data_IF_408742804469
#
_entry.id   IF_408742804469
#
_cell.length_a   1.000
_cell.length_b   1.000
_cell.length_c   1.000
_cell.angle_alpha   90.00
_cell.angle_beta   90.00
_cell.angle_gamma   90.00
#
_symmetry.space_group_name_H-M   'P 1'
#
loop_
_entity.id
_entity.type
_entity.pdbx_description
1 polymer ?
#
# COMPACT_ATOMS: atom_id res chain seq x y z
N UNK A 1 -14.14 35.65 -33.02
CA UNK A 1 -14.31 34.47 -34.39
C UNK A 1 -12.68 34.27 -34.34
N UNK A 2 -11.38 35.09 -35.23
CA UNK A 2 -10.81 34.85 -35.45
C UNK A 2 -9.56 34.17 -34.64
N UNK A 3 -10.06 34.71 -33.05
CA UNK A 3 -9.45 33.93 -32.05
C UNK A 3 -9.46 32.39 -31.81
N UNK A 4 -11.19 32.20 -31.79
CA UNK A 4 -11.43 31.06 -31.52
C UNK A 4 -10.93 30.04 -32.65
N UNK A 5 -10.72 29.90 -34.02
CA UNK A 5 -9.82 29.84 -35.20
C UNK A 5 -8.66 29.16 -34.89
N UNK A 6 -8.23 29.98 -34.43
CA UNK A 6 -6.64 30.07 -34.25
C UNK A 6 -6.00 29.44 -33.01
N UNK A 7 -6.72 29.13 -31.87
CA UNK A 7 -6.59 27.96 -30.99
C UNK A 7 -7.85 26.71 -31.49
N UNK A 8 -8.01 26.44 -32.20
CA UNK A 8 -8.46 25.02 -32.65
C UNK A 8 -7.85 24.61 -33.70
N UNK A 9 -7.02 25.61 -34.45
CA UNK A 9 -5.96 25.51 -35.36
C UNK A 9 -5.07 24.51 -34.42
N UNK A 10 -4.36 25.72 -33.60
CA UNK A 10 -3.40 24.66 -32.68
C UNK A 10 -3.74 23.63 -32.28
N UNK A 11 -4.82 23.34 -31.54
CA UNK A 11 -5.12 21.65 -30.87
C UNK A 11 -4.82 20.89 -32.47
N UNK A 12 -5.11 21.08 -33.23
CA UNK A 12 -4.96 19.97 -34.06
C UNK A 12 -3.61 19.71 -34.68
N UNK A 13 -2.72 21.05 -34.81
CA UNK A 13 -1.70 20.91 -35.33
C UNK A 13 -0.44 20.64 -34.47
N UNK A 14 -0.82 20.77 -32.97
CA UNK A 14 0.28 20.19 -31.71
C UNK A 14 -0.51 18.80 -31.35
N UNK A 15 0.53 17.69 -31.99
CA UNK A 15 0.13 16.45 -31.78
C UNK A 15 -0.25 16.11 -30.06
N UNK A 16 0.98 17.03 -29.01
CA UNK A 16 0.30 16.31 -27.46
C UNK A 16 -0.98 17.45 -27.31
N UNK A 17 -1.46 17.83 -27.81
CA UNK A 17 -2.72 18.70 -27.75
C UNK A 17 -4.12 18.61 -28.17
N UNK A 18 -3.75 17.63 -29.78
CA UNK A 18 -4.22 16.77 -30.07
C UNK A 18 -5.14 15.37 -29.39
N UNK A 19 -4.61 15.11 -28.59
CA UNK A 19 -4.36 13.57 -28.04
C UNK A 19 -5.10 13.98 -26.42
N UNK A 20 -4.96 14.90 -26.31
CA UNK A 20 -5.47 15.09 -24.94
C UNK A 20 -7.15 15.84 -25.15
N UNK A 21 -7.00 16.70 -26.40
CA UNK A 21 -8.24 17.24 -26.74
C UNK A 21 -9.44 15.79 -27.41
N UNK A 22 -8.81 15.52 -28.25
CA UNK A 22 -9.81 14.64 -29.17
C UNK A 22 -9.38 13.22 -28.74
N UNK A 23 -8.25 13.08 -28.30
CA UNK A 23 -8.28 11.20 -27.33
C UNK A 23 -9.43 10.44 -26.92
N UNK A 24 -9.61 11.36 -25.61
CA UNK A 24 -10.24 11.33 -24.25
C UNK A 24 -11.52 10.90 -25.01
N UNK A 25 -12.39 12.34 -25.63
CA UNK A 25 -13.70 12.45 -26.02
C UNK A 25 -14.14 12.11 -26.62
N UNK A 26 -12.76 11.65 -27.37
CA UNK A 26 -13.02 10.12 -28.91
C UNK A 26 -13.60 9.12 -28.29
N UNK A 27 -12.55 8.58 -27.58
CA UNK A 27 -12.99 7.09 -26.83
C UNK A 27 -14.11 6.77 -26.27
N UNK A 28 -14.87 7.74 -25.41
CA UNK A 28 -16.06 8.03 -25.08
C UNK A 28 -17.28 7.74 -25.71
N UNK A 29 -17.42 9.19 -26.82
CA UNK A 29 -18.09 8.72 -27.82
C UNK A 29 -18.30 7.57 -28.52
N UNK A 30 -16.94 7.08 -28.82
CA UNK A 30 -17.04 5.44 -29.52
C UNK A 30 -17.11 4.83 -28.71
N UNK A 31 -17.22 4.71 -27.17
CA UNK A 31 -17.99 3.44 -26.69
C UNK A 31 -19.34 3.69 -26.63
N UNK A 32 -19.98 4.43 -26.29
CA UNK A 32 -21.13 4.98 -26.13
C UNK A 32 -22.21 4.76 -27.39
N UNK A 33 -21.46 4.96 -28.50
CA UNK A 33 -21.93 4.45 -29.61
C UNK A 33 -21.85 2.82 -30.14
N UNK A 34 -21.14 2.35 -29.32
CA UNK A 34 -20.87 0.89 -28.95
C UNK A 34 -22.11 0.17 -28.31
N UNK A 35 -22.20 0.97 -27.04
CA UNK A 35 -23.55 0.57 -26.34
C UNK A 35 -24.74 0.74 -26.96
N UNK A 36 -24.76 1.77 -27.55
CA UNK A 36 -26.13 2.15 -28.90
C UNK A 36 -26.50 0.99 -29.21
N UNK A 37 -25.79 0.97 -30.21
CA UNK A 37 -25.38 -0.32 -31.40
C UNK A 37 -26.08 -1.58 -30.74
N UNK A 38 -25.45 -2.27 -29.84
CA UNK A 38 -25.60 -3.30 -28.76
C UNK A 38 -26.79 -3.63 -28.16
N UNK A 39 -27.85 -2.35 -28.10
CA UNK A 39 -28.62 -2.37 -27.27
C UNK A 39 -28.32 -1.90 -25.65
N UNK A 40 -27.05 -1.80 -25.72
CA UNK A 40 -26.91 -1.61 -24.22
C UNK A 40 -26.87 -0.01 -23.56
N UNK A 41 -28.14 1.00 -24.40
CA UNK A 41 -28.06 2.17 -24.21
C UNK A 41 -28.89 2.68 -22.76
N UNK A 42 -29.36 2.26 -22.26
CA UNK A 42 -29.29 2.77 -20.60
C UNK A 42 -27.85 2.44 -19.78
N UNK A 43 -27.21 1.65 -20.06
CA UNK A 43 -25.37 2.28 -19.53
C UNK A 43 -24.47 2.97 -20.11
N UNK A 44 -25.48 3.40 -21.25
CA UNK A 44 -24.38 4.42 -22.30
C UNK A 44 -23.98 5.71 -20.87
N UNK A 45 -24.67 6.38 -20.30
CA UNK A 45 -24.76 7.31 -19.32
C UNK A 45 -23.93 7.31 -17.85
N UNK A 46 -24.09 5.67 -17.76
CA UNK A 46 -23.21 5.27 -16.70
C UNK A 46 -21.93 4.92 -17.38
N UNK A 47 -21.62 4.31 -18.14
CA UNK A 47 -20.32 4.32 -18.88
C UNK A 47 -19.89 5.39 -18.98
N UNK A 48 -20.09 6.22 -19.63
CA UNK A 48 -19.71 7.93 -20.07
C UNK A 48 -19.17 8.80 -18.36
N UNK A 49 -20.07 8.29 -17.62
CA UNK A 49 -19.51 8.97 -16.20
C UNK A 49 -18.47 8.18 -15.99
N UNK A 50 -18.03 6.74 -16.09
CA UNK A 50 -17.14 6.11 -15.68
C UNK A 50 -16.22 6.85 -16.26
N UNK A 51 -15.77 6.56 -17.19
CA UNK A 51 -14.91 7.09 -18.68
C UNK A 51 -14.27 8.73 -17.95
N UNK A 52 -15.06 9.21 -17.56
CA UNK A 52 -14.91 10.34 -17.61
C UNK A 52 -14.27 10.81 -16.16
N UNK A 53 -14.95 10.00 -15.16
CA UNK A 53 -14.15 9.60 -13.33
C UNK A 53 -12.75 9.16 -13.92
N UNK A 54 -12.23 8.07 -14.27
CA UNK A 54 -11.14 7.71 -14.80
C UNK A 54 -10.73 8.76 -15.01
N UNK A 55 -10.87 9.00 -15.94
CA UNK A 55 -10.09 10.07 -16.76
C UNK A 55 -9.47 11.22 -15.77
N UNK A 56 -10.38 11.88 -14.64
CA UNK A 56 -10.44 12.84 -14.24
C UNK A 56 -9.48 12.41 -12.82
N UNK A 57 -9.61 11.17 -12.59
CA UNK A 57 -8.53 11.07 -11.36
C UNK A 57 -7.49 10.44 -11.54
N UNK A 58 -7.11 10.14 -12.93
CA UNK A 58 -6.06 10.08 -13.99
C UNK A 58 -4.89 11.18 -13.70
N UNK A 59 -5.90 11.68 -14.49
CA UNK A 59 -5.48 13.03 -14.70
C UNK A 59 -5.34 13.99 -13.47
N UNK A 60 -6.03 14.30 -12.68
CA UNK A 60 -6.61 15.27 -11.94
C UNK A 60 -5.74 14.70 -10.43
N UNK A 61 -5.37 13.77 -10.20
CA UNK A 61 -4.33 13.21 -9.57
C UNK A 61 -2.50 13.13 -9.88
N UNK A 62 -2.47 13.57 -11.62
CA UNK A 62 -1.22 12.87 -12.23
C UNK A 62 -0.88 11.74 -11.80
N UNK A 63 -1.91 10.65 -12.08
CA UNK A 63 -0.92 9.35 -11.77
C UNK A 63 -0.39 8.67 -12.25
N UNK A 64 -0.84 9.23 -13.78
CA UNK A 64 0.36 8.63 -14.77
C UNK A 64 1.36 8.82 -14.33
N UNK A 65 1.91 10.34 -14.00
CA UNK A 65 3.43 10.66 -14.12
C UNK A 65 4.03 10.44 -12.69
N UNK A 66 2.96 10.05 -12.13
CA UNK A 66 3.70 9.63 -10.15
C UNK A 66 4.06 8.14 -10.38
N UNK A 67 2.87 7.22 -10.76
CA UNK A 67 3.52 5.88 -11.09
C UNK A 67 4.38 5.73 -11.95
N UNK A 68 4.79 6.32 -13.28
CA UNK A 68 5.60 6.27 -14.34
C UNK A 68 6.97 6.79 -13.50
N UNK A 69 6.79 7.39 -12.77
CA UNK A 69 8.06 8.40 -12.06
C UNK A 69 8.62 7.47 -10.89
N UNK A 70 7.62 7.07 -10.13
CA UNK A 70 8.03 6.03 -9.05
C UNK A 70 8.65 4.82 -10.11
N UNK A 71 7.90 4.13 -10.86
CA UNK A 71 8.32 2.47 -11.19
C UNK A 71 9.98 3.12 -11.96
N UNK A 72 10.67 4.19 -12.78
CA UNK A 72 11.60 4.55 -12.69
C UNK A 72 12.54 4.97 -11.81
N UNK A 73 12.14 5.66 -11.01
CA UNK A 73 13.28 5.75 -9.28
C UNK A 73 13.55 4.58 -8.91
N UNK A 74 12.23 3.42 -8.61
CA UNK A 74 12.89 2.12 -7.71
C UNK A 74 12.51 1.28 -8.28
N UNK A 75 12.43 0.19 -9.78
CA UNK A 75 11.63 -0.68 -9.99
C UNK A 75 11.13 -1.50 -8.75
N UNK A 76 12.53 -2.10 -8.17
CA UNK A 76 12.37 -2.85 -6.53
C UNK A 76 11.09 -2.38 -5.80
N UNK A 77 11.31 -1.36 -5.28
CA UNK A 77 10.32 -0.53 -4.20
C UNK A 77 9.03 -0.57 -4.81
N UNK A 78 8.56 -0.22 -6.00
CA UNK A 78 6.98 -0.07 -6.68
C UNK A 78 6.70 -1.60 -6.53
N UNK A 79 7.36 -2.89 -7.49
CA UNK A 79 6.98 -4.21 -6.86
C UNK A 79 6.92 -5.00 -6.03
N UNK A 80 7.57 -4.47 -4.77
CA UNK A 80 7.31 -4.98 -3.25
C UNK A 80 6.29 -4.46 -2.58
N UNK A 81 6.30 -3.34 -2.79
CA UNK A 81 4.91 -2.29 -2.53
C UNK A 81 3.71 -2.79 -3.20
N UNK A 82 3.88 -2.91 -4.36
CA UNK A 82 2.57 -3.68 -4.91
C UNK A 82 2.08 -5.20 -4.22
N UNK A 83 3.29 -6.09 -4.66
CA UNK A 83 2.97 -7.50 -4.06
C UNK A 83 2.46 -7.49 -2.68
N UNK A 84 3.20 -6.76 -1.47
CA UNK A 84 2.85 -6.54 -0.09
C UNK A 84 1.31 -5.86 -0.04
N UNK A 85 1.22 -4.67 -0.63
CA UNK A 85 -0.82 -4.59 -0.76
C UNK A 85 -1.27 -5.24 -1.20
N UNK A 86 -0.85 -6.34 -2.36
CA UNK A 86 -1.99 -7.42 -2.49
C UNK A 86 -2.29 -8.58 -1.46
N UNK A 87 -1.01 -9.01 -0.70
CA UNK A 87 -1.12 -9.65 0.15
C UNK A 87 -2.05 -8.87 1.40
N UNK A 88 -1.89 -7.54 2.27
CA UNK A 88 -2.31 -7.29 2.57
C UNK A 88 -4.19 -7.48 2.35
N UNK A 89 -4.31 -6.64 1.20
CA UNK A 89 -6.04 -7.25 0.71
C UNK A 89 -6.17 -8.90 1.23
N UNK A 90 -5.73 -9.82 -0.06
CA UNK A 90 -5.88 -11.02 0.21
C UNK A 90 -5.97 -11.76 1.61
N UNK A 91 -5.21 -10.60 2.70
CA UNK A 91 -5.50 -10.73 4.51
C UNK A 91 -6.75 -10.80 4.76
N UNK A 92 -7.08 -9.13 4.89
CA UNK A 92 -8.55 -8.40 4.85
C UNK A 92 -9.47 -9.61 4.24
N UNK A 93 -9.88 -10.16 3.07
CA UNK A 93 -10.61 -10.81 2.33
C UNK A 93 -10.67 -12.46 3.60
N UNK A 94 -9.42 -13.09 3.70
CA UNK A 94 -9.59 -14.45 4.39
C UNK A 94 -9.97 -13.91 5.87
N UNK A 95 -9.59 -12.86 6.84
CA UNK A 95 -9.96 -12.23 7.92
C UNK A 95 -11.47 -12.36 8.03
N UNK A 96 -11.85 -11.65 7.39
CA UNK A 96 -13.46 -11.39 6.92
C UNK A 96 -14.38 -12.70 6.98
N UNK A 97 -13.92 -13.42 5.76
CA UNK A 97 -14.48 -14.83 5.30
C UNK A 97 -14.47 -15.99 6.71
N UNK A 98 -13.40 -15.98 7.78
CA UNK A 98 -12.96 -16.52 9.08
C UNK A 98 -14.61 -15.73 9.67
N UNK A 99 -14.09 -14.45 9.76
CA UNK A 99 -15.57 -14.40 11.14
C UNK A 99 -17.02 -14.42 10.61
N UNK A 100 -17.38 -14.10 9.09
CA UNK A 100 -18.18 -14.90 8.67
C UNK A 100 -18.64 -16.20 8.81
N UNK A 101 -17.74 -17.01 8.51
CA UNK A 101 -17.74 -18.78 9.14
C UNK A 101 -18.17 -18.87 10.32
N UNK A 102 -17.50 -18.06 11.30
CA UNK A 102 -17.34 -18.56 12.28
C UNK A 102 -19.05 -17.95 13.11
N UNK A 103 -19.83 -16.80 12.65
CA UNK A 103 -20.46 -16.25 13.01
C UNK A 103 -21.94 -17.35 12.47
N UNK A 104 -21.40 -18.08 11.38
CA UNK A 104 -23.02 -18.90 11.24
C UNK A 104 -22.95 -20.11 11.90
N UNK A 105 -21.74 -20.34 12.46
CA UNK A 105 -21.74 -21.69 12.93
C UNK A 105 -22.44 -21.16 14.90
N UNK A 106 -21.85 -20.06 15.33
CA UNK A 106 -22.23 -20.01 16.49
C UNK A 106 -22.69 -18.49 15.74
N UNK A 107 -24.18 -17.96 15.84
CA UNK A 107 -24.76 -16.95 16.04
C UNK A 107 -24.67 -15.94 17.10
N UNK A 108 -24.53 -16.44 18.15
CA UNK A 108 -24.42 -15.45 19.44
C UNK A 108 -22.99 -14.57 19.45
N UNK A 109 -22.35 -14.86 18.28
CA UNK A 109 -21.02 -14.34 18.49
C UNK A 109 -21.20 -12.54 17.78
N UNK A 110 -22.88 -12.70 16.79
CA UNK A 110 -23.08 -11.71 16.22
C UNK A 110 -23.57 -10.38 16.89
N UNK A 111 -23.84 -10.77 18.34
CA UNK A 111 -23.77 -9.64 19.39
C UNK A 111 -21.81 -9.84 19.89
N UNK A 112 -21.21 -10.39 19.60
CA UNK A 112 -20.03 -10.31 20.60
C UNK A 112 -18.96 -9.55 19.39
N UNK A 113 -18.68 -8.11 19.38
CA UNK A 113 -18.14 -7.30 18.99
C UNK A 113 -16.44 -7.87 18.57
N UNK A 114 -16.31 -7.74 19.74
CA UNK A 114 -14.97 -8.20 20.90
C UNK A 114 -14.75 -9.39 20.22
N UNK A 115 -15.14 -10.53 20.27
CA UNK A 115 -15.22 -11.87 19.54
C UNK A 115 -14.44 -11.93 17.80
N UNK A 116 -15.70 -11.38 17.47
CA UNK A 116 -15.33 -11.25 15.84
C UNK A 116 -14.37 -10.70 15.58
N UNK A 117 -13.70 -9.79 16.53
CA UNK A 117 -12.56 -8.58 16.24
C UNK A 117 -11.11 -9.56 16.26
N UNK A 118 -11.24 -10.48 17.42
CA UNK A 118 -10.58 -11.38 17.96
C UNK A 118 -10.31 -12.26 17.04
N UNK A 119 -10.95 -12.95 16.38
CA UNK A 119 -11.02 -13.69 15.08
C UNK A 119 -10.54 -13.37 14.05
N UNK A 120 -11.18 -12.47 13.59
CA UNK A 120 -10.10 -11.33 12.33
C UNK A 120 -8.81 -11.11 12.88
N UNK A 121 -8.50 -10.64 13.84
CA UNK A 121 -6.73 -9.94 14.44
C UNK A 121 -6.23 -11.53 14.44
N UNK A 122 -6.53 -12.23 14.66
CA UNK A 122 -6.30 -14.21 15.40
C UNK A 122 -5.25 -14.56 13.31
N UNK A 123 -6.24 -14.61 12.53
CA UNK A 123 -6.31 -15.19 11.19
C UNK A 123 -5.65 -14.04 10.18
N UNK A 124 -5.92 -12.59 10.50
CA UNK A 124 -5.25 -11.68 9.35
C UNK A 124 -3.86 -11.35 10.10
N UNK A 125 -3.53 -11.40 10.93
CA UNK A 125 -2.29 -10.80 11.28
C UNK A 125 -1.35 -11.55 11.20
N UNK A 126 -0.95 -12.89 10.87
CA UNK A 126 -0.28 -13.70 9.94
C UNK A 126 0.51 -12.97 8.98
N UNK A 127 -0.90 -13.25 7.70
CA UNK A 127 -0.66 -12.70 6.24
C UNK A 127 -0.44 -10.92 6.13
N UNK A 128 -0.49 -10.22 6.98
CA UNK A 128 -0.59 -9.09 7.17
C UNK A 128 1.06 -8.58 7.65
N UNK A 129 1.65 -9.20 8.48
CA UNK A 129 2.63 -8.73 9.10
C UNK A 129 4.03 -9.48 7.65
N UNK A 130 3.74 -10.45 6.51
CA UNK A 130 3.94 -11.16 5.84
C UNK A 130 3.83 -9.97 4.37
N UNK A 131 2.70 -9.33 4.59
CA UNK A 131 2.45 -8.27 3.63
C UNK A 131 3.53 -6.93 3.86
N UNK A 132 3.66 -6.59 5.30
CA UNK A 132 4.32 -5.39 5.66
C UNK A 132 6.09 -5.91 5.38
N UNK A 133 6.44 -6.97 5.80
CA UNK A 133 7.75 -7.79 5.26
C UNK A 133 8.38 -7.53 4.21
N UNK A 134 7.42 -7.93 3.32
CA UNK A 134 7.70 -7.75 2.03
C UNK A 134 7.53 -5.83 1.35
N UNK A 135 6.98 -5.27 1.81
CA UNK A 135 7.52 -3.76 1.74
C UNK A 135 8.67 -3.19 2.26
N UNK A 136 9.13 -3.70 2.96
CA UNK A 136 10.23 -3.47 4.14
C UNK A 136 11.42 -4.34 3.28
N UNK A 137 11.17 -5.50 3.16
CA UNK A 137 12.60 -6.06 2.34
C UNK A 137 12.72 -5.58 1.04
N UNK A 138 11.97 -4.98 0.03
CA UNK A 138 11.98 -4.46 -1.30
C UNK A 138 13.02 -3.20 -0.42
N UNK A 139 12.94 -2.31 0.38
CA UNK A 139 13.27 -0.88 0.47
C UNK A 139 14.95 -1.66 1.09
N UNK A 140 14.85 -2.83 1.52
CA UNK A 140 15.94 -3.12 2.37
C UNK A 140 17.55 -3.34 1.04
N UNK A 141 16.67 -4.28 0.27
CA UNK A 141 17.48 -4.98 -1.23
C UNK A 141 17.62 -3.56 -1.82
N UNK A 142 16.83 -2.67 -2.05
CA UNK A 142 16.81 -1.40 -3.02
C UNK A 142 17.91 -0.18 -2.18
N UNK A 143 17.84 -0.10 -0.71
CA UNK A 143 18.51 0.79 -0.51
C UNK A 143 20.41 -0.24 -0.31
N UNK A 144 20.19 -1.27 -0.30
CA UNK A 144 21.79 -1.85 -0.28
C UNK A 144 22.07 -1.89 -1.64
N UNK A 145 21.71 -2.21 -2.91
CA UNK A 145 22.05 -1.88 -4.30
C UNK A 145 22.38 -0.13 -4.30
N UNK A 146 22.15 0.47 -3.44
CA UNK A 146 22.47 1.75 -3.69
C UNK A 146 23.58 2.33 -2.73
N UNK A 147 24.47 1.60 -1.98
CA UNK A 147 25.03 1.76 -1.16
C UNK A 147 24.95 2.59 -0.64
N UNK A 148 23.54 3.18 0.22
CA UNK A 148 23.24 4.27 0.66
C UNK A 148 23.87 3.53 2.59
N UNK A 149 24.03 4.92 3.05
CA UNK A 149 24.46 4.39 4.87
C UNK A 149 23.58 4.06 5.36
N UNK A 150 22.10 3.76 5.62
CA UNK A 150 21.14 3.68 6.34
C UNK A 150 20.42 2.57 6.44
N UNK A 151 20.94 1.87 6.01
CA UNK A 151 19.61 0.56 5.77
C UNK A 151 19.50 -0.06 6.80
N UNK A 152 20.32 0.19 7.84
CA UNK A 152 19.44 -0.50 9.47
C UNK A 152 18.08 0.13 10.22
N UNK A 153 18.13 1.11 9.55
CA UNK A 153 17.01 1.30 10.05
C UNK A 153 15.97 0.44 9.62
N UNK A 154 15.97 0.09 8.47
CA UNK A 154 14.76 -0.51 7.61
C UNK A 154 15.10 -2.10 8.21
N UNK A 155 15.95 -2.30 8.44
CA UNK A 155 15.92 -3.95 9.45
C UNK A 155 15.55 -3.93 10.87
N UNK A 156 15.67 -2.63 11.15
CA UNK A 156 14.97 -2.77 12.26
C UNK A 156 14.00 -2.52 12.55
N UNK A 157 12.76 -1.92 11.69
CA UNK A 157 11.59 -2.47 11.35
C UNK A 157 11.13 -3.49 10.76
N UNK A 158 11.57 -3.83 10.05
CA UNK A 158 11.52 -5.47 10.08
C UNK A 158 11.34 -6.26 11.22
N UNK A 159 12.70 -6.57 11.67
CA UNK A 159 12.56 -7.02 13.03
C UNK A 159 11.69 -6.77 14.31
N UNK A 160 10.86 -5.62 14.16
CA UNK A 160 10.05 -5.13 14.61
C UNK A 160 8.87 -5.94 15.02
N UNK A 161 8.26 -6.09 12.86
CA UNK A 161 7.19 -6.88 12.40
C UNK A 161 7.30 -8.31 12.68
N UNK A 162 8.45 -8.65 12.92
CA UNK A 162 8.55 -10.02 13.07
C UNK A 162 8.22 -10.33 14.13
N UNK A 163 8.85 -9.19 15.86
CA UNK A 163 8.56 -9.60 16.57
C UNK A 163 7.10 -9.07 17.47
N UNK A 164 6.30 -8.67 16.87
CA UNK A 164 5.19 -8.03 17.10
C UNK A 164 4.04 -9.50 17.23
N UNK A 165 4.52 -10.23 16.37
CA UNK A 165 3.56 -11.67 16.19
C UNK A 165 2.62 -11.91 17.62
N UNK A 166 3.54 -12.34 18.43
CA UNK A 166 3.25 -12.73 19.73
C UNK A 166 2.09 -11.87 20.48
N UNK A 167 2.07 -10.55 20.47
CA UNK A 167 1.32 -9.35 21.03
C UNK A 167 -0.20 -9.31 20.22
N UNK A 168 0.08 -9.77 18.45
CA UNK A 168 -1.30 -9.50 17.87
C UNK A 168 -2.11 -10.97 18.54
N UNK A 169 -1.05 -12.04 18.88
CA UNK A 169 -1.49 -13.08 19.45
C UNK A 169 -2.40 -13.16 20.38
N UNK A 170 -1.94 -12.61 21.98
CA UNK A 170 -2.04 -12.28 23.12
C UNK A 170 -3.72 -11.77 23.17
N UNK A 171 -3.41 -10.36 22.40
CA UNK A 171 -4.45 -9.51 22.16
C UNK A 171 -5.78 -9.80 21.22
N UNK A 172 -5.71 -11.01 20.46
CA UNK A 172 -6.37 -12.00 19.44
C UNK A 172 -7.32 -12.89 20.50
N UNK A 173 -6.62 -13.55 21.59
CA UNK A 173 -6.73 -14.64 22.28
C UNK A 173 -7.77 -14.00 23.67
N UNK A 174 -7.22 -12.81 24.41
CA UNK A 174 -8.27 -12.20 24.97
C UNK A 174 -9.43 -11.58 25.07
N UNK A 175 -9.42 -11.27 23.30
CA UNK A 175 -10.86 -10.66 22.98
C UNK A 175 -11.63 -11.94 22.23
N UNK A 176 -10.83 -12.97 22.33
CA UNK A 176 -11.93 -14.23 21.47
C UNK A 176 -12.50 -14.99 22.98
N UNK A 177 -11.04 -15.16 24.45
CA UNK A 177 -11.93 -15.40 25.67
C UNK A 177 -12.70 -14.69 26.37
N UNK A 178 -13.04 -13.27 26.29
CA UNK A 178 -13.10 -12.37 26.97
C UNK A 178 -12.42 -12.24 28.39
N UNK A 179 -11.31 -12.87 28.61
CA UNK A 179 -10.26 -12.87 29.91
C UNK A 179 -9.54 -11.88 29.66
N UNK A 180 -9.92 -10.95 30.67
CA UNK A 180 -8.71 -9.99 31.10
C UNK A 180 -7.86 -10.10 31.62
N UNK A 181 -6.87 -11.30 31.28
CA UNK A 181 -5.79 -10.92 31.90
C UNK A 181 -4.55 -10.08 31.78
N UNK A 182 -4.26 -9.31 32.79
CA UNK A 182 -2.96 -8.26 32.51
C UNK A 182 -2.06 -9.28 31.84
N UNK A 183 -1.56 -10.08 32.39
CA UNK A 183 -0.44 -11.02 32.05
C UNK A 183 -0.39 -11.78 30.80
N UNK A 184 -1.41 -11.62 30.05
CA UNK A 184 -1.82 -12.25 28.47
C UNK A 184 -1.26 -10.75 27.81
N UNK A 185 -0.87 -9.84 28.01
CA UNK A 185 -1.19 -8.84 27.20
C UNK A 185 0.59 -8.31 27.52
N UNK A 186 0.66 -8.15 29.08
CA UNK A 186 2.00 -7.78 29.51
C UNK A 186 3.39 -8.41 28.90
N UNK A 187 3.23 -9.83 28.84
CA UNK A 187 4.19 -11.10 28.81
C UNK A 187 4.51 -10.71 26.87
N UNK A 188 3.35 -10.92 26.55
CA UNK A 188 3.98 -10.55 24.72
C UNK A 188 4.35 -9.09 24.00
N UNK A 189 4.15 -8.23 25.03
CA UNK A 189 4.28 -6.48 24.64
C UNK A 189 5.79 -6.35 25.28
N UNK A 190 6.74 -6.98 26.15
CA UNK A 190 7.62 -7.10 26.39
C UNK A 190 9.01 -7.64 25.32
N UNK A 191 8.96 -8.60 24.55
CA UNK A 191 9.49 -9.20 23.70
C UNK A 191 10.22 -8.13 22.73
N UNK A 192 8.71 -7.62 21.79
CA UNK A 192 9.11 -6.85 20.78
C UNK A 192 9.85 -5.56 21.17
N UNK A 193 9.73 -4.93 22.41
CA UNK A 193 10.07 -3.96 22.75
C UNK A 193 11.63 -4.00 23.25
N UNK A 194 11.73 -5.51 23.93
CA UNK A 194 13.30 -5.32 24.25
C UNK A 194 14.54 -5.88 23.07
N UNK A 195 13.51 -6.69 22.15
CA UNK A 195 14.25 -6.78 21.16
C UNK A 195 14.57 -5.51 20.11
N UNK A 196 13.70 -4.50 19.98
CA UNK A 196 13.44 -3.36 19.33
C UNK A 196 15.05 -2.47 19.90
N UNK A 197 14.48 -2.25 21.01
CA UNK A 197 15.31 -1.31 21.80
C UNK A 197 16.81 -1.90 22.27
N UNK A 198 17.25 -2.92 21.90
CA UNK A 198 18.36 -3.60 21.88
C UNK A 198 18.99 -3.44 20.96
N UNK A 199 18.15 -3.82 19.42
CA UNK A 199 19.05 -3.51 18.15
C UNK A 199 18.89 -1.80 17.98
N UNK A 200 17.81 -1.42 18.04
CA UNK A 200 18.59 0.45 17.73
C UNK A 200 19.84 0.65 18.82
N UNK A 201 20.08 0.21 19.98
CA UNK A 201 21.34 0.60 20.77
C UNK A 201 22.33 0.60 19.89
N UNK A 202 22.42 -1.04 20.09
CA UNK A 202 23.30 -1.74 18.76
C UNK A 202 24.08 -1.28 17.74
N UNK A 203 22.77 -0.71 16.64
CA UNK A 203 23.27 0.29 15.64
C UNK A 203 23.62 1.63 15.85
N UNK A 204 22.90 1.62 16.49
CA UNK A 204 23.64 3.65 17.14
C UNK A 204 24.91 3.79 17.56
N UNK A 205 25.44 2.66 18.31
CA UNK A 205 27.41 2.40 18.70
C UNK A 205 27.59 2.31 17.73
N UNK A 206 27.47 1.28 16.64
CA UNK A 206 27.81 0.92 15.44
C UNK A 206 27.98 2.56 14.45
N UNK A 207 27.06 2.64 14.50
CA UNK A 207 27.25 4.35 13.27
C UNK A 207 27.74 5.25 14.10
N UNK A 208 27.87 5.27 15.49
CA UNK A 208 28.85 6.12 16.47
C UNK A 208 30.13 5.97 16.46
N UNK A 209 30.44 4.76 16.50
CA UNK A 209 31.84 3.85 16.58
C UNK A 209 32.58 3.98 15.12
N UNK A 210 32.09 4.29 13.81
CA UNK A 210 32.87 4.13 12.49
C UNK A 210 32.72 5.97 12.32
N UNK A 211 34.08 6.77 12.36
CA UNK A 211 34.18 7.79 12.10
C UNK A 211 34.19 8.11 10.75
N UNK A 212 33.21 8.59 10.21
CA UNK A 212 33.11 9.32 8.86
C UNK A 212 34.40 9.79 8.42
N UNK A 213 34.49 8.53 7.54
CA UNK A 213 35.99 9.37 6.76
C UNK A 213 35.33 9.97 5.57
N UNK A 214 34.98 11.69 5.96
CA UNK A 214 34.80 12.16 4.46
C UNK A 214 35.64 13.03 4.04
N UNK A 215 36.54 12.86 3.19
CA UNK A 215 37.57 13.16 2.57
C UNK A 215 37.86 14.30 2.80
N UNK A 216 38.64 15.13 3.05
CA UNK A 216 39.58 16.37 2.85
C UNK A 216 40.39 15.63 1.63
N UNK A 217 39.90 15.83 0.25
CA UNK A 217 40.73 16.67 -1.10
C UNK A 217 40.12 17.93 -1.31
N UNK A 218 40.80 18.82 -1.45
CA UNK A 218 40.75 20.05 -2.67
C UNK A 218 40.66 21.04 -1.56
N UNK A 219 41.45 21.68 -1.34
CA UNK A 219 42.33 22.84 -1.24
C UNK A 219 44.27 22.86 -1.43
N UNK A 220 44.39 22.81 -2.45
CA UNK A 220 45.25 23.36 -3.65
C UNK A 220 44.82 24.57 -4.13
#
# INVERSE_FOLDING_TARGET
>A
YILFARYLRKIVEESQYARIFLGIPGLLFLSIAILIATGYSQYAGMGALFIVGIAFIIRGFSIDTHVIGWLKSSPIIFFSSLMGTITILISMYMGIGKVLSEVAVNPTLMGNIAGMTGIFIDVSSDIILIGFSIIIGGRIIEKTLRKSSKVWHNIVSLTFIVTIRPLLKGVAETLIKQEYSIQAILTPLLIPTITTITLIIFFTLIEGVIPKRRGKKNEN
#
